data_IF_474776240918
#
_entry.id   IF_474776240918
#
_cell.length_a   1.000
_cell.length_b   1.000
_cell.length_c   1.000
_cell.angle_alpha   90.00
_cell.angle_beta   90.00
_cell.angle_gamma   90.00
#
_symmetry.space_group_name_H-M   'P 1'
#
loop_
_entity.id
_entity.type
_entity.pdbx_description
1 polymer ?
#
# COMPACT_ATOMS: atom_id res chain seq x y z
N UNK A 1 -11.52 -14.96 -15.67
CA UNK A 1 -11.96 -13.51 -15.62
C UNK A 1 -11.79 -13.64 -14.00
N UNK A 2 -11.08 -13.15 -13.36
CA UNK A 2 -10.38 -12.76 -12.31
C UNK A 2 -11.37 -11.88 -11.86
N UNK A 3 -12.31 -12.19 -11.15
CA UNK A 3 -13.81 -11.07 -10.19
C UNK A 3 -12.24 -10.28 -9.19
N UNK A 4 -12.85 -8.97 -9.64
CA UNK A 4 -12.29 -7.89 -9.02
C UNK A 4 -12.98 -8.03 -7.38
N UNK A 5 -11.62 -7.95 -6.71
CA UNK A 5 -12.64 -7.73 -5.44
C UNK A 5 -12.86 -6.06 -5.28
N UNK A 6 -14.86 -6.58 -4.66
CA UNK A 6 -15.18 -5.19 -4.11
C UNK A 6 -14.52 -5.07 -2.88
N UNK A 7 -14.11 -3.45 -2.54
CA UNK A 7 -13.62 -3.03 -1.48
C UNK A 7 -14.77 -3.21 0.09
N UNK A 8 -14.26 -3.74 0.39
CA UNK A 8 -14.81 -4.11 1.95
C UNK A 8 -15.15 -2.82 2.71
N UNK A 9 -15.92 -2.10 2.99
CA UNK A 9 -16.61 -1.60 3.95
C UNK A 9 -16.70 -1.22 5.11
N UNK A 10 -16.51 -1.27 6.14
CA UNK A 10 -17.54 -1.43 8.12
C UNK A 10 -17.44 0.11 8.84
N UNK A 11 -18.52 -0.12 9.03
CA UNK A 11 -18.76 0.93 10.29
C UNK A 11 -19.15 0.87 11.56
N UNK A 12 -18.17 0.72 12.36
CA UNK A 12 -17.66 -0.41 13.49
C UNK A 12 -18.42 0.34 14.80
N UNK A 13 -19.43 0.34 16.05
CA UNK A 13 -19.63 0.84 17.03
C UNK A 13 -20.62 0.44 18.44
N UNK A 14 -20.35 1.18 19.41
CA UNK A 14 -20.68 0.84 20.71
C UNK A 14 -22.08 1.14 20.43
N UNK A 15 -23.23 0.30 21.06
CA UNK A 15 -24.53 1.02 21.37
C UNK A 15 -24.35 1.84 22.12
N UNK A 16 -25.44 3.21 21.32
CA UNK A 16 -25.39 4.74 21.79
C UNK A 16 -24.34 5.08 21.66
N UNK A 17 -23.24 5.05 20.86
CA UNK A 17 -22.33 5.80 20.56
C UNK A 17 -22.27 7.16 19.73
N UNK A 18 -22.79 8.03 20.58
CA UNK A 18 -22.99 10.23 20.50
C UNK A 18 -22.11 10.49 18.89
N UNK A 19 -21.12 9.51 18.82
CA UNK A 19 -20.27 10.19 17.94
C UNK A 19 -20.31 9.33 16.24
N UNK A 20 -21.12 8.23 16.74
CA UNK A 20 -21.57 7.47 15.17
C UNK A 20 -21.95 7.93 14.21
N UNK A 21 -22.79 8.99 14.44
CA UNK A 21 -23.40 10.01 13.48
C UNK A 21 -22.35 10.70 12.78
N UNK A 22 -21.49 11.43 13.32
CA UNK A 22 -20.01 11.85 12.52
C UNK A 22 -19.85 11.46 11.69
N UNK A 23 -19.00 10.08 12.50
CA UNK A 23 -18.36 9.31 11.58
C UNK A 23 -19.01 8.67 10.02
N UNK A 24 -20.55 8.25 10.35
CA UNK A 24 -20.80 8.19 9.24
C UNK A 24 -21.79 8.93 8.17
N UNK A 25 -21.70 10.54 8.76
CA UNK A 25 -21.22 11.51 7.75
C UNK A 25 -20.18 11.73 6.60
N UNK A 26 -19.40 11.34 7.68
CA UNK A 26 -18.04 11.87 6.94
C UNK A 26 -17.89 10.61 5.85
N UNK A 27 -17.96 9.44 6.44
CA UNK A 27 -18.22 8.39 5.56
C UNK A 27 -19.22 8.15 4.01
N UNK A 28 -20.10 8.67 4.37
CA UNK A 28 -21.08 9.18 3.19
C UNK A 28 -20.79 10.25 2.02
N UNK A 29 -20.24 11.15 3.24
CA UNK A 29 -19.50 12.23 1.93
C UNK A 29 -18.18 12.24 1.22
N UNK A 30 -17.78 11.25 1.96
CA UNK A 30 -16.30 10.61 1.02
C UNK A 30 -16.45 9.60 -0.14
N UNK A 31 -17.26 8.69 0.56
CA UNK A 31 -18.24 7.63 -0.52
C UNK A 31 -18.71 8.75 -1.95
N UNK A 32 -19.10 9.60 -1.21
CA UNK A 32 -20.16 10.39 -2.83
C UNK A 32 -19.24 11.34 -3.50
N UNK A 33 -18.21 11.51 -3.49
CA UNK A 33 -16.80 12.11 -3.95
C UNK A 33 -16.05 10.80 -4.66
N UNK A 34 -16.03 9.47 -4.30
CA UNK A 34 -15.48 8.74 -5.31
C UNK A 34 -16.69 7.94 -6.11
N UNK A 35 -16.18 7.07 -6.75
CA UNK A 35 -17.03 6.42 -8.12
C UNK A 35 -17.21 4.93 -7.35
N UNK A 36 -17.10 4.97 -5.94
CA UNK A 36 -17.13 3.58 -5.45
C UNK A 36 -18.36 2.84 -4.95
N UNK A 37 -18.92 2.54 -5.54
CA UNK A 37 -20.41 1.31 -5.48
C UNK A 37 -20.27 0.72 -4.64
N UNK A 38 -20.53 0.84 -3.67
CA UNK A 38 -20.00 -0.81 -2.65
C UNK A 38 -21.15 -0.59 -1.24
N UNK A 39 -21.64 -1.37 -0.53
CA UNK A 39 -22.25 -1.38 0.72
C UNK A 39 -21.84 -1.45 2.05
N UNK A 40 -21.50 -0.74 2.49
CA UNK A 40 -21.52 -0.11 4.13
C UNK A 40 -22.04 -1.25 4.98
N UNK A 41 -21.09 -1.92 5.98
CA UNK A 41 -21.84 -2.82 6.67
C UNK A 41 -21.38 -1.88 7.96
N UNK A 42 -22.95 -1.80 8.92
CA UNK A 42 -22.85 -1.07 10.01
C UNK A 42 -23.17 -2.35 10.87
N UNK A 43 -21.80 -2.31 11.97
CA UNK A 43 -21.84 -3.53 12.97
C UNK A 43 -21.84 -2.78 14.35
N UNK A 44 -22.53 -2.82 15.07
CA UNK A 44 -22.75 -2.95 16.63
C UNK A 44 -22.23 -3.74 17.57
N UNK A 45 -21.10 -3.35 18.49
CA UNK A 45 -20.77 -4.08 19.19
C UNK A 45 -19.32 -3.46 20.34
N UNK A 46 -19.07 -4.43 20.79
CA UNK A 46 -17.31 -3.94 21.94
C UNK A 46 -16.59 -3.50 21.16
N UNK A 47 -16.58 -2.35 20.23
CA UNK A 47 -15.27 -2.16 19.72
C UNK A 47 -14.71 -0.66 19.96
N UNK A 48 -13.77 -0.53 19.56
CA UNK A 48 -13.16 0.75 19.46
C UNK A 48 -14.25 1.75 18.44
N UNK A 49 -14.91 2.46 19.19
CA UNK A 49 -16.34 3.69 18.59
C UNK A 49 -16.21 4.96 18.35
N UNK A 50 -16.51 5.24 17.12
CA UNK A 50 -16.91 4.60 16.26
C UNK A 50 -15.34 5.00 15.47
N UNK A 51 -15.17 3.14 14.25
CA UNK A 51 -14.04 3.07 13.72
C UNK A 51 -14.77 2.40 12.42
N UNK A 52 -14.00 3.38 11.14
CA UNK A 52 -13.95 3.05 10.16
C UNK A 52 -13.13 2.43 9.59
N UNK A 53 -13.84 0.60 8.63
CA UNK A 53 -12.76 -0.04 8.37
C UNK A 53 -12.64 -0.47 6.68
N UNK A 54 -11.70 0.45 6.15
CA UNK A 54 -11.75 -0.35 4.53
C UNK A 54 -11.06 -1.53 4.27
N UNK A 55 -11.30 -2.89 3.69
CA UNK A 55 -10.64 -3.94 3.82
C UNK A 55 -9.89 -4.51 4.60
N UNK A 56 -10.49 -4.28 6.13
CA UNK A 56 -9.91 -4.65 7.46
C UNK A 56 -8.62 -3.47 7.64
N UNK A 57 -8.55 -2.19 7.32
CA UNK A 57 -7.79 -0.86 7.73
C UNK A 57 -8.48 -0.25 7.81
N UNK A 58 -7.95 0.08 9.53
CA UNK A 58 -8.46 1.78 10.20
C UNK A 58 -8.07 3.02 9.62
N UNK A 59 -9.13 3.30 9.07
CA UNK A 59 -8.87 4.58 8.01
C UNK A 59 -7.81 5.71 8.62
N UNK A 60 -7.59 5.65 10.26
CA UNK A 60 -7.27 6.29 11.35
C UNK A 60 -5.74 5.90 11.27
N UNK A 61 -5.12 4.82 10.77
CA UNK A 61 -3.93 4.24 10.78
C UNK A 61 -3.84 3.78 12.09
N UNK A 62 -4.81 3.42 12.82
CA UNK A 62 -4.46 2.71 14.29
C UNK A 62 -4.37 1.61 14.23
N UNK A 63 -3.23 0.53 14.86
CA UNK A 63 -3.83 -1.20 14.77
C UNK A 63 -5.18 -1.47 15.07
N UNK A 64 -5.47 -2.00 14.48
CA UNK A 64 -6.60 -3.05 14.67
C UNK A 64 -6.56 -3.79 16.30
N UNK A 65 -7.42 -3.06 17.23
CA UNK A 65 -7.66 -3.77 18.69
C UNK A 65 -8.31 -4.79 19.11
N UNK A 66 -8.13 -6.01 19.51
CA UNK A 66 -9.14 -7.32 19.70
C UNK A 66 -10.27 -6.57 19.15
N UNK A 67 -11.10 -7.69 18.99
CA UNK A 67 -12.55 -7.81 19.20
C UNK A 67 -12.54 -7.95 20.08
N UNK A 68 -14.00 -7.42 21.04
CA UNK A 68 -14.25 -7.62 22.46
C UNK A 68 -13.44 -6.50 23.57
N UNK A 69 -13.55 -5.34 22.63
CA UNK A 69 -12.87 -4.25 23.51
C UNK A 69 -13.40 -3.32 23.38
N UNK A 70 -14.77 -2.61 24.07
CA UNK A 70 -15.70 -1.49 24.21
C UNK A 70 -14.62 -0.45 24.62
N UNK A 71 -14.68 0.86 23.73
CA UNK A 71 -13.78 2.05 24.15
C UNK A 71 -14.19 3.11 23.36
N UNK A 72 -14.28 4.51 23.56
CA UNK A 72 -14.94 5.37 23.24
C UNK A 72 -13.53 6.17 22.58
N UNK A 73 -13.64 6.93 21.36
CA UNK A 73 -12.29 7.83 20.64
C UNK A 73 -12.77 8.62 19.76
N UNK A 74 -12.20 9.24 20.51
CA UNK A 74 -12.39 11.06 20.26
C UNK A 74 -11.33 11.24 18.74
N UNK A 75 -10.51 10.36 18.37
CA UNK A 75 -10.14 11.30 17.25
C UNK A 75 -10.49 10.26 16.07
N UNK A 76 -11.98 11.03 16.10
CA UNK A 76 -13.24 10.44 14.52
C UNK A 76 -12.00 10.71 13.63
N UNK A 77 -12.15 9.06 12.74
CA UNK A 77 -11.99 9.39 11.00
C UNK A 77 -12.58 10.73 10.84
N UNK A 78 -11.56 11.61 9.42
CA UNK A 78 -11.64 12.59 8.55
C UNK A 78 -11.98 12.21 7.56
N UNK A 79 -12.64 12.96 6.46
CA UNK A 79 -13.05 12.97 5.12
C UNK A 79 -11.44 12.29 4.75
N UNK A 80 -10.49 13.45 4.75
CA UNK A 80 -9.45 13.24 3.80
C UNK A 80 -8.62 11.55 4.20
N UNK A 81 -8.91 11.20 5.53
CA UNK A 81 -8.18 10.29 5.90
C UNK A 81 -8.91 8.55 5.16
N UNK A 82 -10.61 9.33 5.12
CA UNK A 82 -11.00 7.95 4.62
C UNK A 82 -11.03 8.10 2.93
N UNK A 83 -10.91 9.37 2.41
CA UNK A 83 -10.58 9.38 0.64
C UNK A 83 -9.26 8.69 0.56
N UNK A 84 -8.48 8.42 1.35
CA UNK A 84 -7.02 7.91 0.97
C UNK A 84 -7.35 6.38 0.90
N UNK A 85 -8.05 6.42 2.02
CA UNK A 85 -8.18 4.57 2.18
C UNK A 85 -8.63 4.23 0.76
N UNK A 86 -10.00 4.99 0.91
CA UNK A 86 -10.69 4.45 -0.18
C UNK A 86 -10.01 4.40 -1.35
N UNK A 87 -9.58 5.42 -1.97
CA UNK A 87 -8.64 5.64 -3.21
C UNK A 87 -7.23 4.58 -2.96
N UNK A 88 -6.51 4.54 -2.26
CA UNK A 88 -5.05 3.34 -1.90
C UNK A 88 -5.39 2.36 -2.18
N UNK A 89 -6.19 2.68 -1.02
CA UNK A 89 -6.58 0.45 -0.94
C UNK A 89 -7.32 -0.26 -2.35
N UNK A 90 -7.82 0.83 -3.13
CA UNK A 90 -8.32 0.09 -4.46
C UNK A 90 -7.02 -0.27 -4.93
N UNK A 91 -6.10 -0.23 -5.23
CA UNK A 91 -5.01 -0.48 -5.64
C UNK A 91 -4.96 -1.73 -5.66
N UNK A 92 -5.02 -2.22 -4.20
CA UNK A 92 -4.72 -3.73 -3.95
C UNK A 92 -5.31 -4.71 -4.32
N UNK A 93 -6.67 -4.38 -5.42
CA UNK A 93 -7.74 -5.19 -5.94
C UNK A 93 -7.28 -6.40 -6.55
N UNK A 94 -5.90 -7.05 -6.40
CA UNK A 94 -5.84 -8.20 -7.35
C UNK A 94 -5.37 -9.30 -5.98
N UNK A 95 -6.11 -10.25 -6.38
CA UNK A 95 -5.81 -11.20 -5.08
C UNK A 95 -5.36 -12.06 -5.37
N UNK A 96 -4.35 -12.64 -4.62
CA UNK A 96 -3.55 -13.58 -4.70
C UNK A 96 -2.98 -14.39 -5.96
N UNK A 97 -2.52 -14.11 -6.83
CA UNK A 97 -2.01 -14.33 -8.12
C UNK A 97 -0.47 -14.60 -7.73
N UNK A 98 -0.05 -15.56 -8.50
CA UNK A 98 1.64 -15.96 -8.79
C UNK A 98 2.27 -14.09 -9.24
N UNK A 99 1.07 -13.33 -10.03
CA UNK A 99 1.72 -12.15 -10.07
C UNK A 99 2.50 -11.17 -9.60
N UNK A 100 1.85 -11.16 -8.05
CA UNK A 100 1.51 -10.42 -6.75
C UNK A 100 3.21 -11.21 -6.06
N UNK A 101 3.71 -11.96 -6.11
CA UNK A 101 4.60 -12.64 -5.79
C UNK A 101 5.56 -12.43 -6.52
N UNK A 102 5.36 -12.44 -7.84
CA UNK A 102 6.22 -11.88 -8.76
C UNK A 102 7.09 -10.75 -8.39
N UNK A 103 6.33 -9.90 -8.49
CA UNK A 103 6.51 -8.37 -8.11
C UNK A 103 7.42 -7.85 -6.92
N UNK A 104 7.01 -8.73 -5.83
CA UNK A 104 7.01 -8.46 -4.30
C UNK A 104 8.92 -9.05 -4.44
N UNK A 105 8.88 -10.40 -4.69
CA UNK A 105 10.37 -11.11 -5.03
C UNK A 105 11.62 -9.86 -6.01
N UNK A 106 10.74 -9.70 -7.18
CA UNK A 106 11.41 -8.68 -8.14
C UNK A 106 11.86 -7.57 -7.49
N UNK A 107 11.07 -6.64 -6.60
CA UNK A 107 10.80 -5.45 -5.79
C UNK A 107 12.16 -5.11 -4.50
N UNK A 108 12.33 -6.68 -3.97
CA UNK A 108 13.56 -6.90 -2.89
C UNK A 108 15.00 -7.80 -4.00
N UNK A 109 14.74 -7.88 -5.19
CA UNK A 109 16.02 -8.24 -5.70
C UNK A 109 16.61 -7.24 -6.17
N UNK A 110 15.68 -6.06 -6.96
CA UNK A 110 15.85 -4.51 -7.34
C UNK A 110 16.70 -3.68 -5.86
N UNK A 111 15.68 -3.34 -5.07
CA UNK A 111 16.45 -3.08 -3.75
C UNK A 111 17.89 -3.63 -3.35
N UNK A 112 17.63 -4.62 -3.26
CA UNK A 112 19.28 -5.84 -2.97
C UNK A 112 20.49 -5.03 -3.54
N UNK A 113 20.57 -5.19 -5.33
CA UNK A 113 21.46 -5.62 -6.08
C UNK A 113 21.50 -4.42 -6.72
N UNK A 114 20.86 -3.55 -6.64
CA UNK A 114 20.50 -2.27 -7.95
C UNK A 114 21.07 -2.50 -9.08
N UNK A 115 20.09 -3.80 -9.84
CA UNK A 115 21.08 -4.15 -11.29
C UNK A 115 19.50 -4.35 -11.53
N UNK A 116 19.45 -4.83 -13.10
CA UNK A 116 18.10 -5.47 -13.70
C UNK A 116 18.05 -6.18 -13.57
N UNK A 117 16.81 -7.41 -13.12
CA UNK A 117 16.46 -8.76 -13.05
C UNK A 117 16.52 -9.10 -14.18
N UNK A 118 17.48 -10.13 -14.66
CA UNK A 118 16.78 -11.00 -15.67
C UNK A 118 15.66 -12.38 -15.70
N UNK A 119 14.55 -12.47 -16.82
CA UNK A 119 13.64 -13.72 -16.26
C UNK A 119 13.91 -14.43 -15.87
N UNK A 120 15.25 -15.06 -16.35
CA UNK A 120 15.59 -16.59 -15.87
C UNK A 120 16.06 -16.34 -14.47
N UNK A 121 16.97 -15.57 -13.96
CA UNK A 121 17.08 -15.12 -12.64
C UNK A 121 15.99 -15.11 -11.93
N UNK A 122 14.87 -14.55 -12.08
CA UNK A 122 13.70 -14.16 -11.53
C UNK A 122 13.03 -16.12 -11.26
N UNK A 123 12.78 -16.72 -12.24
CA UNK A 123 12.17 -18.04 -12.45
C UNK A 123 13.29 -18.82 -11.31
N UNK A 124 14.32 -18.94 -11.95
CA UNK A 124 15.32 -19.93 -10.82
C UNK A 124 15.25 -19.73 -9.12
N UNK A 125 15.19 -17.81 -8.89
CA UNK A 125 15.00 -17.85 -7.56
C UNK A 125 13.94 -17.93 -6.72
N UNK A 126 13.02 -17.78 -7.68
CA UNK A 126 11.32 -18.41 -6.94
C UNK A 126 10.88 -19.90 -7.59
N UNK A 127 11.57 -20.50 -8.27
CA UNK A 127 11.41 -22.16 -8.28
C UNK A 127 9.67 -22.39 -9.02
N UNK A 128 9.43 -21.49 -10.22
CA UNK A 128 8.31 -21.24 -10.98
C UNK A 128 9.25 -20.93 -12.56
N UNK A 129 9.61 -21.89 -12.96
CA UNK A 129 9.99 -21.36 -14.14
C UNK A 129 9.36 -22.01 -15.06
N UNK A 130 7.93 -22.75 -15.46
CA UNK A 130 7.09 -22.69 -16.57
C UNK A 130 5.67 -21.77 -16.64
N UNK A 131 5.79 -21.19 -15.28
CA UNK A 131 4.46 -20.07 -15.16
C UNK A 131 5.32 -18.47 -14.77
N UNK A 132 6.50 -18.26 -15.45
CA UNK A 132 7.10 -16.81 -14.92
C UNK A 132 6.58 -16.13 -16.68
N UNK A 133 6.93 -17.00 -17.64
CA UNK A 133 6.22 -16.14 -18.66
C UNK A 133 5.38 -15.31 -18.85
N UNK A 134 4.06 -15.73 -18.45
CA UNK A 134 2.81 -15.43 -18.54
C UNK A 134 2.81 -14.66 -17.21
N UNK A 135 3.02 -14.56 -16.17
CA UNK A 135 3.24 -13.85 -15.04
C UNK A 135 4.27 -12.21 -15.31
N UNK A 136 5.28 -12.25 -16.20
CA UNK A 136 5.87 -11.07 -16.83
C UNK A 136 4.83 -10.32 -17.98
N UNK A 137 4.20 -11.42 -18.39
CA UNK A 137 3.23 -10.90 -19.66
C UNK A 137 2.46 -10.00 -18.67
N UNK A 138 1.26 -10.21 -18.10
CA UNK A 138 0.49 -10.38 -17.35
C UNK A 138 1.10 -9.00 -16.55
N UNK A 139 1.78 -8.93 -15.48
CA UNK A 139 2.34 -7.84 -14.92
C UNK A 139 2.97 -6.28 -15.90
N UNK A 140 3.60 -6.72 -16.64
CA UNK A 140 3.63 -5.82 -18.41
C UNK A 140 2.86 -5.24 -18.69
N UNK A 141 2.01 -6.00 -19.01
CA UNK A 141 0.15 -5.26 -19.70
C UNK A 141 -0.34 -4.64 -18.44
N UNK A 142 -0.27 -5.45 -17.01
CA UNK A 142 -0.82 -4.06 -16.30
C UNK A 142 0.06 -2.62 -15.99
N UNK A 143 1.24 -2.52 -16.23
CA UNK A 143 2.11 -1.62 -16.25
C UNK A 143 2.69 -1.88 -14.85
N UNK A 144 2.73 -3.34 -13.88
CA UNK A 144 2.85 -3.27 -12.71
C UNK A 144 4.42 -3.70 -12.83
N UNK A 145 5.28 -4.04 -13.55
CA UNK A 145 6.40 -4.14 -13.88
C UNK A 145 7.10 -2.93 -15.24
N UNK A 146 8.69 -2.94 -14.73
CA UNK A 146 9.29 -2.18 -16.47
C UNK A 146 10.24 -3.41 -16.78
N UNK A 147 10.30 -3.21 -17.99
CA UNK A 147 11.36 -3.89 -18.95
C UNK A 147 12.16 -2.88 -19.51
N UNK A 148 13.73 -3.33 -19.39
CA UNK A 148 14.38 -1.95 -20.26
C UNK A 148 14.48 -2.65 -21.77
N UNK A 149 15.50 -2.67 -22.61
CA UNK A 149 15.66 -3.20 -23.97
C UNK A 149 16.17 -4.65 -24.27
N UNK A 150 16.63 -5.04 -23.23
CA UNK A 150 16.84 -6.65 -23.07
C UNK A 150 16.27 -7.05 -22.55
N UNK A 151 14.94 -6.65 -21.97
CA UNK A 151 13.67 -7.53 -21.54
C UNK A 151 14.18 -7.50 -19.87
N UNK A 152 15.13 -7.12 -19.18
CA UNK A 152 15.69 -7.52 -18.14
C UNK A 152 14.51 -6.50 -16.89
N UNK A 153 13.84 -6.72 -16.12
CA UNK A 153 13.18 -6.47 -15.04
C UNK A 153 14.11 -5.23 -14.40
N UNK A 154 13.56 -3.58 -14.66
CA UNK A 154 14.20 -2.45 -14.00
C UNK A 154 13.31 -1.82 -13.26
N UNK A 155 11.96 -2.16 -12.86
CA UNK A 155 11.07 -1.70 -11.80
C UNK A 155 10.00 -2.44 -11.50
N UNK A 156 9.61 -2.25 -10.24
CA UNK A 156 8.18 -3.18 -9.68
C UNK A 156 7.54 -2.56 -8.64
N UNK A 157 6.61 -2.61 -8.52
CA UNK A 157 6.02 -2.25 -7.14
C UNK A 157 6.05 -0.73 -6.89
N UNK A 158 6.27 0.25 -7.81
CA UNK A 158 6.50 1.78 -8.23
C UNK A 158 8.28 1.90 -7.82
N UNK A 159 9.11 1.04 -7.30
CA UNK A 159 10.50 1.02 -6.98
C UNK A 159 11.29 0.98 -9.02
N UNK A 160 11.89 1.87 -8.77
CA UNK A 160 12.45 1.77 -10.67
C UNK A 160 14.32 2.55 -10.32
N UNK A 161 14.95 1.80 -11.29
CA UNK A 161 15.94 1.90 -11.92
C UNK A 161 15.85 3.18 -12.77
N UNK A 162 15.28 3.30 -13.64
CA UNK A 162 15.32 4.23 -14.92
C UNK A 162 14.87 5.80 -14.06
N UNK A 163 14.81 6.58 -14.42
CA UNK A 163 14.61 7.95 -14.22
C UNK A 163 13.55 8.25 -13.89
N UNK A 164 12.72 8.95 -12.87
CA UNK A 164 11.24 9.18 -12.89
C UNK A 164 11.59 10.76 -12.13
N UNK A 165 10.30 11.35 -12.04
CA UNK A 165 10.68 13.02 -11.38
C UNK A 165 11.04 12.83 -10.06
N UNK A 166 10.60 11.14 -9.41
CA UNK A 166 11.01 11.16 -7.85
C UNK A 166 12.19 10.44 -7.61
N UNK A 167 12.84 10.95 -7.50
CA UNK A 167 14.38 10.21 -6.79
C UNK A 167 14.42 9.31 -5.44
N UNK A 168 15.31 8.80 -5.08
CA UNK A 168 15.04 7.85 -3.98
C UNK A 168 16.54 7.56 -3.61
N UNK A 169 17.13 8.09 -2.29
CA UNK A 169 18.00 7.24 -1.85
C UNK A 169 18.13 7.26 -0.60
N UNK A 170 18.51 5.61 -1.01
CA UNK A 170 17.98 4.68 0.08
C UNK A 170 19.40 3.71 0.61
N UNK A 171 19.90 3.43 1.56
CA UNK A 171 21.11 2.94 1.90
C UNK A 171 22.40 3.33 0.50
N UNK A 172 22.21 4.51 0.81
CA UNK A 172 23.46 5.24 -0.20
C UNK A 172 23.52 4.24 -1.36
N UNK A 173 21.83 3.78 -1.99
CA UNK A 173 21.77 3.41 -3.04
C UNK A 173 20.96 4.24 -4.04
N UNK A 174 20.75 4.74 -5.25
CA UNK A 174 19.79 6.13 -6.07
C UNK A 174 18.86 4.89 -6.78
N UNK A 175 17.67 5.37 -6.37
CA UNK A 175 16.32 4.91 -7.25
C UNK A 175 15.55 6.13 -7.50
N UNK A 176 14.50 5.30 -8.33
CA UNK A 176 13.29 6.45 -8.80
C UNK A 176 12.11 5.54 -7.98
N UNK A 177 11.31 6.70 -8.07
CA UNK A 177 10.03 6.01 -7.58
C UNK A 177 9.02 6.34 -8.65
N UNK A 178 7.64 5.90 -9.35
CA UNK A 178 6.64 5.72 -9.86
C UNK A 178 5.81 7.39 -9.63
N UNK A 179 5.51 7.40 -8.49
CA UNK A 179 4.67 8.65 -8.33
C UNK A 179 5.03 8.74 -6.37
N UNK A 180 4.18 10.00 -5.90
CA UNK A 180 4.17 10.12 -4.87
C UNK A 180 3.62 9.24 -3.89
N UNK A 181 3.03 8.84 -4.13
CA UNK A 181 2.32 7.66 -3.44
C UNK A 181 3.22 6.22 -2.86
N UNK A 182 3.88 5.91 -4.33
CA UNK A 182 5.17 5.16 -4.33
C UNK A 182 6.26 5.54 -3.11
N UNK A 183 6.73 6.84 -2.93
CA UNK A 183 7.89 7.65 -2.23
C UNK A 183 7.25 6.97 -0.57
N UNK A 184 6.11 7.16 -0.46
CA UNK A 184 5.77 7.29 1.23
C UNK A 184 5.53 5.54 0.79
N UNK A 185 4.68 5.26 0.47
CA UNK A 185 5.32 3.31 0.87
C UNK A 185 5.94 2.71 0.43
N UNK A 186 6.99 2.79 -0.21
CA UNK A 186 8.54 2.64 -0.32
C UNK A 186 8.83 2.79 0.97
N UNK A 187 8.97 3.47 1.29
CA UNK A 187 9.93 3.83 2.63
C UNK A 187 9.51 3.68 3.96
N UNK A 188 8.13 4.02 3.41
CA UNK A 188 7.41 3.47 5.00
C UNK A 188 7.27 1.91 5.02
N UNK A 189 6.90 1.14 4.08
CA UNK A 189 6.61 -0.17 4.64
C UNK A 189 8.24 -0.96 4.67
N UNK A 190 9.80 -0.24 3.62
CA UNK A 190 10.97 -1.40 3.92
C UNK A 190 11.85 -0.63 5.55
N UNK A 191 11.16 0.51 6.18
CA UNK A 191 11.44 1.11 7.11
C UNK A 191 12.73 2.00 6.85
N UNK A 192 12.67 2.68 5.84
CA UNK A 192 13.92 3.06 4.98
C UNK A 192 14.43 4.32 5.53
N UNK A 193 15.78 4.52 6.50
CA UNK A 193 16.30 6.43 6.13
C UNK A 193 16.86 6.37 4.95
N UNK A 194 16.60 7.57 4.66
CA UNK A 194 17.00 8.72 3.43
C UNK A 194 16.45 9.97 2.95
N UNK A 195 16.41 9.90 1.64
CA UNK A 195 16.10 11.15 1.22
C UNK A 195 15.23 11.04 0.28
N UNK A 196 13.98 11.60 -0.39
CA UNK A 196 13.06 11.59 -1.60
C UNK A 196 12.97 12.93 -1.88
N UNK A 197 13.45 13.15 -3.73
CA UNK A 197 13.83 14.41 -3.69
C UNK A 197 12.45 14.37 -5.24
N UNK A 198 12.04 15.17 -5.19
CA UNK A 198 10.90 15.45 -6.41
C UNK A 198 11.01 16.75 -6.72
N UNK A 199 9.88 17.31 -7.78
CA UNK A 199 9.52 18.50 -8.39
C UNK A 199 7.64 18.52 -7.87
N UNK A 200 7.23 19.85 -7.87
CA UNK A 200 6.09 20.35 -7.79
C UNK A 200 5.70 20.47 -9.41
N UNK A 201 5.14 19.75 -10.19
CA UNK A 201 4.76 20.11 -11.38
C UNK A 201 4.14 20.77 -11.53
N UNK A 202 3.44 21.88 -10.59
CA UNK A 202 2.35 22.95 -11.43
C UNK A 202 3.68 24.14 -11.93
N UNK A 203 4.18 24.53 -10.46
CA UNK A 203 5.50 25.95 -10.80
C UNK A 203 7.15 25.46 -10.67
N UNK A 204 7.55 23.73 -10.51
CA UNK A 204 8.55 23.45 -10.40
C UNK A 204 9.56 23.27 -9.20
N UNK A 205 9.06 24.34 -8.54
CA UNK A 205 9.02 24.27 -7.00
C UNK A 205 9.95 22.96 -6.76
N UNK A 206 11.40 22.68 -5.65
CA UNK A 206 12.02 21.84 -5.11
C UNK A 206 11.26 21.43 -4.03
N UNK A 207 11.01 19.68 -4.05
CA UNK A 207 10.16 18.92 -2.90
C UNK A 207 11.28 18.42 -2.66
N UNK A 208 11.78 18.10 -1.06
CA UNK A 208 12.90 17.53 -0.27
C UNK A 208 11.98 16.72 0.62
N UNK A 209 11.84 15.47 0.96
CA UNK A 209 11.67 14.59 1.92
C UNK A 209 12.75 13.75 2.57
N UNK A 210 12.89 14.11 3.87
CA UNK A 210 13.82 13.30 4.88
C UNK A 210 13.12 12.25 5.56
N UNK A 211 13.37 11.48 5.46
CA UNK A 211 12.68 9.67 6.15
C UNK A 211 13.96 9.34 7.10
N UNK A 212 13.44 8.79 8.42
CA UNK A 212 13.75 8.53 9.32
C UNK A 212 12.97 7.32 9.97
N UNK A 213 13.21 5.92 9.65
CA UNK A 213 12.82 4.52 10.38
C UNK A 213 11.72 4.45 9.35
N UNK A 214 11.80 5.06 7.85
CA UNK A 214 10.45 4.79 7.08
C UNK A 214 9.29 6.17 7.86
N UNK A 215 9.51 6.91 8.86
CA UNK A 215 8.47 7.97 8.70
C UNK A 215 9.32 9.58 8.11
N UNK A 216 8.23 10.54 7.09
CA UNK A 216 8.76 11.23 6.91
C UNK A 216 8.81 12.59 7.90
N UNK A 217 10.07 13.03 8.12
CA UNK A 217 10.22 14.47 9.05
C UNK A 217 9.80 15.66 8.52
N UNK A 218 9.41 15.67 7.50
CA UNK A 218 8.60 16.98 6.82
C UNK A 218 6.99 16.93 6.53
N UNK A 219 5.98 16.93 7.13
CA UNK A 219 4.56 16.69 6.21
C UNK A 219 3.60 17.64 6.09
N UNK A 220 4.27 18.74 5.24
CA UNK A 220 3.66 19.97 5.26
C UNK A 220 3.49 19.49 3.38
N UNK A 221 4.28 18.59 2.82
CA UNK A 221 3.57 18.80 1.35
C UNK A 221 2.16 18.09 1.25
N UNK A 222 1.17 18.35 -0.21
CA UNK A 222 0.32 17.64 -0.51
C UNK A 222 0.55 17.00 -1.74
N UNK A 223 -0.13 16.27 -1.44
CA UNK A 223 -0.13 15.13 -2.57
C UNK A 223 -1.91 14.82 -3.04
N UNK A 224 -2.04 15.00 -4.30
CA UNK A 224 -2.88 14.79 -4.65
C UNK A 224 -3.26 13.54 -5.79
N UNK A 225 -4.31 12.70 -4.96
CA UNK A 225 -4.73 11.59 -5.14
C UNK A 225 -5.55 11.39 -6.35
N UNK A 226 -5.00 10.90 -7.45
CA UNK A 226 -6.11 10.87 -8.76
C UNK A 226 -7.17 9.77 -8.56
N UNK A 227 -8.26 10.43 -8.95
CA UNK A 227 -9.31 9.30 -8.98
C UNK A 227 -9.15 7.71 -9.73
N UNK A 228 -8.96 6.76 -9.11
CA UNK A 228 -8.77 4.97 -10.23
C UNK A 228 -10.07 4.56 -11.04
N UNK A 229 -9.72 5.53 -12.61
CA UNK A 229 -10.55 5.29 -13.52
C UNK A 229 -10.68 3.61 -13.81
N UNK A 230 -12.13 2.92 -13.78
CA UNK A 230 -12.42 2.06 -13.76
C UNK A 230 -12.09 0.80 -15.58
N UNK A 231 -11.09 1.04 -15.71
CA UNK A 231 -10.85 0.03 -16.45
C UNK A 231 -8.73 0.15 -16.97
N UNK A 232 -8.50 -1.30 -16.94
CA UNK A 232 -7.20 -1.89 -17.79
C UNK A 232 -5.76 -1.28 -17.97
N UNK A 233 -5.81 0.24 -17.09
CA UNK A 233 -4.12 -0.01 -17.30
C UNK A 233 -3.77 0.79 -15.93
N UNK A 234 -3.41 0.41 -14.71
CA UNK A 234 -3.74 0.82 -12.98
C UNK A 234 -2.28 1.73 -13.29
N UNK A 235 -1.44 1.18 -13.71
CA UNK A 235 0.39 2.06 -12.95
C UNK A 235 0.60 2.58 -13.64
N UNK A 236 0.59 2.89 -15.21
CA UNK A 236 1.33 4.54 -15.92
C UNK A 236 0.08 5.19 -15.71
N UNK A 237 -1.16 4.94 -16.47
CA UNK A 237 -1.92 6.11 -16.43
C UNK A 237 -2.44 6.73 -15.11
N UNK A 238 -2.33 6.21 -14.08
CA UNK A 238 -2.38 6.31 -12.14
C UNK A 238 -1.42 7.02 -11.98
N UNK A 239 -0.26 6.35 -11.69
CA UNK A 239 1.08 6.99 -10.78
C UNK A 239 1.54 8.43 -11.40
N UNK A 240 1.21 8.55 -12.52
CA UNK A 240 1.52 10.13 -13.16
C UNK A 240 0.64 11.08 -13.34
N UNK A 241 -0.07 10.53 -12.41
CA UNK A 241 -1.62 12.12 -12.17
C UNK A 241 -1.36 12.09 -10.51
N UNK A 242 -0.08 11.21 -9.85
CA UNK A 242 -0.29 11.40 -8.19
C UNK A 242 0.64 11.88 -7.87
N UNK A 243 0.70 12.97 -7.79
CA UNK A 243 2.28 14.00 -7.37
C UNK A 243 2.31 14.59 -5.82
N UNK A 244 3.04 15.84 -5.65
CA UNK A 244 3.63 16.22 -4.77
C UNK A 244 3.45 17.70 -5.10
N UNK A 245 3.17 17.90 -4.39
CA UNK A 245 2.39 20.01 -4.65
C UNK A 245 3.53 20.62 -3.37
N UNK A 246 3.86 21.87 -3.41
CA UNK A 246 4.18 22.38 -2.16
C UNK A 246 3.29 23.43 -1.65
N UNK A 247 1.95 23.58 -2.11
CA UNK A 247 1.19 23.89 -1.61
C UNK A 247 -0.46 23.42 -2.08
N UNK A 248 -1.52 23.87 -1.27
CA UNK A 248 -2.61 23.16 -1.91
C UNK A 248 -3.16 23.89 -3.02
N UNK A 249 -2.72 25.33 -3.29
CA UNK A 249 -3.35 26.00 -4.66
C UNK A 249 -2.79 25.28 -5.88
N UNK A 250 -1.34 25.23 -5.49
CA UNK A 250 -0.64 24.75 -6.31
C UNK A 250 -1.10 23.44 -7.52
N UNK A 251 -1.58 22.05 -6.41
CA UNK A 251 -2.08 21.42 -6.33
C UNK A 251 -3.70 21.33 -7.41
N UNK A 252 -4.55 22.18 -7.15
CA UNK A 252 -5.07 22.32 -7.48
C UNK A 252 -5.39 23.02 -8.71
N UNK A 253 -4.73 24.10 -9.20
CA UNK A 253 -4.24 24.53 -10.07
C UNK A 253 -4.04 23.24 -11.52
N UNK A 254 -3.21 22.67 -10.90
CA UNK A 254 -2.01 21.84 -11.76
C UNK A 254 -3.52 20.84 -11.94
N UNK A 255 -4.42 20.22 -11.10
CA UNK A 255 -5.41 19.31 -11.73
C UNK A 255 -6.54 19.64 -12.17
N UNK A 256 -6.63 21.38 -12.07
CA UNK A 256 -7.61 21.86 -13.11
C UNK A 256 -7.13 21.99 -14.31
N UNK A 257 -5.86 22.49 -15.03
CA UNK A 257 -5.21 22.14 -15.98
C UNK A 257 -5.23 20.96 -17.14
N UNK A 258 -4.60 20.09 -15.81
CA UNK A 258 -4.76 18.53 -16.47
C UNK A 258 -6.54 17.85 -16.63
N UNK A 259 -7.52 18.68 -16.09
CA UNK A 259 -8.94 17.90 -16.25
C UNK A 259 -8.82 16.92 -15.06
N UNK A 260 -8.14 16.25 -14.29
CA UNK A 260 -8.15 15.84 -13.06
C UNK A 260 -9.02 15.52 -11.75
N UNK A 261 -9.59 14.45 -11.33
CA UNK A 261 -10.72 14.30 -10.71
C UNK A 261 -9.40 13.44 -9.55
N UNK A 262 -10.00 14.03 -8.15
CA UNK A 262 -9.06 13.50 -7.08
C UNK A 262 -9.16 14.43 -5.79
N UNK A 263 -8.49 14.08 -5.14
CA UNK A 263 -8.21 14.86 -3.68
C UNK A 263 -6.97 15.09 -3.40
N UNK A 264 -6.49 15.98 -2.40
CA UNK A 264 -5.93 16.89 -2.24
C UNK A 264 -5.50 16.05 -0.19
N UNK A 265 -4.36 15.73 -0.58
CA UNK A 265 -3.92 14.79 0.65
C UNK A 265 -3.12 15.45 1.62
N UNK A 266 -2.33 15.57 2.99
CA UNK A 266 -0.96 15.88 3.21
C UNK A 266 -0.57 14.52 3.52
N UNK A 267 1.04 14.70 3.23
CA UNK A 267 1.62 13.51 3.87
C UNK A 267 1.75 12.74 4.86
N UNK A 268 1.18 13.26 5.51
CA UNK A 268 1.09 13.28 7.22
C UNK A 268 -0.70 12.14 7.21
N UNK A 269 -1.44 12.40 6.42
CA UNK A 269 -2.41 11.52 6.53
C UNK A 269 -2.24 10.14 5.64
N UNK A 270 -1.60 10.85 4.44
CA UNK A 270 -1.29 9.47 3.62
C UNK A 270 -0.35 8.24 3.89
N UNK A 271 0.66 9.02 4.99
CA UNK A 271 1.64 7.37 5.40
C UNK A 271 1.16 6.27 5.70
N UNK A 272 -0.11 6.59 7.09
CA UNK A 272 -0.83 4.74 7.08
C UNK A 272 -0.95 4.13 6.36
N UNK A 273 -2.38 4.73 5.30
CA UNK A 273 -2.79 4.08 4.35
C UNK A 273 -1.40 3.57 3.20
N UNK A 274 -0.38 4.52 2.48
CA UNK A 274 0.70 4.15 1.61
C UNK A 274 1.56 2.89 2.40
N UNK A 275 1.61 3.09 3.64
CA UNK A 275 2.72 1.70 4.56
C UNK A 275 1.73 0.98 4.53
N UNK A 276 0.24 0.34 5.01
CA UNK A 276 -0.75 -0.81 4.73
C UNK A 276 -0.30 -0.92 3.13
N UNK A 277 -0.92 -0.38 2.55
CA UNK A 277 -0.33 -1.19 0.85
C UNK A 277 0.77 -1.52 0.24
N UNK A 278 1.97 -1.14 1.43
CA UNK A 278 2.91 -2.15 0.33
C UNK A 278 3.28 -2.86 1.03
N UNK A 279 2.78 -2.51 2.83
CA UNK A 279 3.40 -3.92 3.76
C UNK A 279 2.40 -5.64 3.07
N UNK A 280 1.41 -4.94 2.65
CA UNK A 280 0.10 -5.97 2.14
C UNK A 280 0.80 -6.63 0.86
N UNK A 281 1.51 -5.36 0.26
CA UNK A 281 2.07 -6.23 -1.04
C UNK A 281 2.97 -7.09 -1.16
N UNK A 282 4.32 -6.49 0.06
CA UNK A 282 5.53 -7.59 0.26
C UNK A 282 5.12 -8.71 1.01
N UNK A 283 4.46 -8.34 2.12
CA UNK A 283 4.15 -9.70 2.63
C UNK A 283 3.68 -10.98 2.18
N UNK A 284 2.20 -10.25 1.32
CA UNK A 284 2.19 -11.47 0.02
C UNK A 284 2.74 -12.24 -0.61
N UNK A 285 4.39 -12.09 0.31
CA UNK A 285 5.37 -12.61 -1.07
C UNK A 285 6.17 -14.32 0.54
N UNK A 286 5.69 -13.62 1.29
CA UNK A 286 6.79 -14.26 2.55
C UNK A 286 6.25 -16.09 2.85
N UNK A 287 4.75 -16.84 2.78
CA UNK A 287 4.26 -18.00 3.09
C UNK A 287 4.92 -19.30 2.64
N UNK A 288 6.24 -19.14 2.09
CA UNK A 288 6.82 -20.39 1.94
C UNK A 288 8.37 -20.38 2.13
N UNK A 289 8.82 -19.58 2.80
CA UNK A 289 10.37 -20.14 2.91
C UNK A 289 10.67 -20.93 4.15
N UNK A 290 9.44 -21.37 4.99
CA UNK A 290 9.76 -22.13 6.00
C UNK A 290 9.35 -23.42 5.43
N UNK A 291 11.17 -24.42 5.22
CA UNK A 291 10.68 -26.08 5.33
C UNK A 291 10.71 -26.27 6.40
N UNK A 292 9.38 -27.45 6.48
CA UNK A 292 9.06 -28.23 7.39
C UNK A 292 9.75 -27.96 8.96
N UNK A 293 8.95 -27.84 9.65
CA UNK A 293 8.78 -28.60 11.24
C UNK A 293 7.69 -29.49 11.59
N UNK A 294 7.64 -30.86 10.47
CA UNK A 294 6.59 -31.91 11.44
C UNK A 294 7.20 -31.80 13.01
N UNK A 295 6.17 -31.56 13.77
CA UNK A 295 5.71 -31.73 14.90
C UNK A 295 5.97 -33.61 14.92
N UNK A 296 7.12 -34.35 15.26
CA UNK A 296 7.00 -35.56 15.68
C UNK A 296 6.38 -35.24 17.38
N UNK A 297 5.69 -36.08 17.66
CA UNK A 297 4.43 -36.40 18.74
C UNK A 297 5.79 -37.85 19.27
N UNK A 298 6.74 -37.43 19.94
CA UNK A 298 7.62 -38.89 21.38
C UNK A 298 6.41 -38.89 21.82
N UNK A 299 6.26 -40.32 21.48
CA UNK A 299 5.13 -40.85 22.82
C UNK A 299 6.26 -40.81 23.85
N UNK A 300 6.27 -40.86 25.19
CA UNK A 300 6.88 -40.65 26.67
C UNK A 300 6.13 -42.44 26.83
N UNK A 301 6.84 -43.52 26.50
CA UNK A 301 6.01 -44.63 26.82
C UNK A 301 7.91 -44.95 28.25
N UNK A 302 7.62 -44.88 29.37
CA UNK A 302 9.26 -44.63 30.10
C UNK A 302 8.78 -45.27 31.46
N UNK A 303 8.45 -46.41 31.63
CA UNK A 303 8.06 -46.59 33.59
C UNK A 303 9.37 -46.19 34.43
N UNK A 304 8.95 -46.06 35.65
CA UNK A 304 10.13 -45.56 36.43
C UNK A 304 9.37 -45.90 37.72
N UNK A 305 9.53 -47.33 38.43
CA UNK A 305 9.06 -47.79 39.53
C UNK A 305 9.98 -47.53 40.57
N UNK A 306 9.36 -46.12 41.56
CA UNK A 306 10.73 -46.04 42.98
C UNK A 306 10.09 -47.27 43.54
N UNK A 307 10.68 -47.79 45.18
CA UNK A 307 10.48 -48.25 46.25
C UNK A 307 10.73 -47.38 46.76
N UNK A 308 9.76 -47.44 48.39
CA UNK A 308 10.49 -47.21 49.62
C UNK A 308 9.18 -47.79 50.31
N UNK A 309 9.97 -48.50 51.34
CA UNK A 309 10.02 -49.23 52.20
C UNK A 309 8.75 -50.46 52.58
#
# INVERSE_FOLDING_TARGET
MTQRKSLQIQLLSVPDCPLVESARSALKNSLAQTHIDTVVEELVGDYSSPTILVDGFDVTGRPREPKNQASCRLDLPTEEQILVALRGLSVLSCERSLTGRLQAATFRILLQTVKPVSVDYLAAKMDVPDSITSGIEELQRSAHIRLDANGCIIGALGLSLSTTTHELSIGGSRFWAWCAFDVIGIFGAIRASGLARSVDPCNGEHILLEFADGIPQNRKYIVFMADVQSSRALCEDWCSKVNFFTSTESAEMWAQINGLAGSLVSVGNLVPVAVEVWSRLLTKGEELLIPGTTKEHRDASGAGTYPTQ
#
